data_IF_589372578504
#
_entry.id   IF_589372578504
#
_cell.length_a   1.000
_cell.length_b   1.000
_cell.length_c   1.000
_cell.angle_alpha   90.00
_cell.angle_beta   90.00
_cell.angle_gamma   90.00
#
_symmetry.space_group_name_H-M   'P 1'
#
loop_
_entity.id
_entity.type
_entity.pdbx_description
1 polymer ?
#
# COMPACT_ATOMS: atom_id res chain seq x y z
N UNK A 1 -17.44 -18.61 -6.43
CA UNK A 1 -16.94 -18.16 -5.62
C UNK A 1 -15.97 -17.16 -6.93
N UNK A 2 -16.32 -15.96 -7.06
CA UNK A 2 -15.95 -14.79 -7.94
C UNK A 2 -14.95 -14.25 -7.10
N UNK A 3 -13.61 -13.79 -7.93
CA UNK A 3 -12.68 -12.99 -7.36
C UNK A 3 -12.66 -11.36 -7.95
N UNK A 4 -12.96 -10.25 -7.26
CA UNK A 4 -12.95 -9.09 -7.63
C UNK A 4 -11.94 -8.19 -7.78
N UNK A 5 -10.98 -7.51 -7.85
CA UNK A 5 -10.29 -6.56 -7.86
C UNK A 5 -10.75 -4.94 -8.14
N UNK A 6 -10.24 -4.60 -7.22
CA UNK A 6 -10.78 -3.45 -6.76
C UNK A 6 -9.61 -2.10 -6.67
N UNK A 7 -9.01 -0.79 -7.23
CA UNK A 7 -8.20 -0.11 -7.48
C UNK A 7 -8.36 0.70 -6.06
N UNK A 8 -7.52 1.92 -5.77
CA UNK A 8 -7.67 2.70 -4.93
C UNK A 8 -8.52 3.31 -4.54
N UNK A 9 -8.83 3.13 -3.36
CA UNK A 9 -10.51 3.54 -2.52
C UNK A 9 -9.96 5.04 -1.91
N UNK A 10 -9.13 5.78 -1.50
CA UNK A 10 -9.34 6.98 -1.17
C UNK A 10 -10.01 7.51 0.24
N UNK A 11 -10.60 6.61 0.99
CA UNK A 11 -12.20 7.20 1.40
C UNK A 11 -13.01 7.12 1.00
N UNK A 12 -13.09 6.72 -0.40
CA UNK A 12 -14.23 6.85 -0.50
C UNK A 12 -15.85 5.59 -0.29
N UNK A 13 -16.09 5.38 0.75
CA UNK A 13 -16.73 4.44 1.62
C UNK A 13 -18.08 4.04 0.39
N UNK A 14 -18.65 5.34 0.19
CA UNK A 14 -20.18 5.34 -0.60
C UNK A 14 -20.05 4.27 -2.11
N UNK A 15 -19.04 4.64 -2.73
CA UNK A 15 -18.54 4.73 -4.18
C UNK A 15 -18.22 2.90 -3.90
N UNK A 16 -16.91 2.76 -2.99
CA UNK A 16 -16.96 1.40 -2.44
C UNK A 16 -17.97 0.03 -2.24
N UNK A 17 -19.25 0.90 -1.66
CA UNK A 17 -20.51 -0.12 -1.36
C UNK A 17 -20.64 0.08 -2.61
N UNK A 18 -21.62 1.00 -3.40
CA UNK A 18 -22.03 0.79 -4.31
C UNK A 18 -21.55 0.07 -5.38
N UNK A 19 -20.46 -0.11 -5.70
CA UNK A 19 -19.58 -1.31 -6.55
C UNK A 19 -20.10 -2.45 -6.39
N UNK A 20 -19.70 -2.82 -4.69
CA UNK A 20 -19.70 -3.51 -4.29
C UNK A 20 -21.14 -4.25 -4.46
N UNK A 21 -22.60 -3.43 -4.55
CA UNK A 21 -23.46 -3.80 -4.69
C UNK A 21 -24.12 -4.10 -5.63
N UNK A 22 -23.31 -3.40 -6.63
CA UNK A 22 -23.56 -4.21 -8.12
C UNK A 22 -23.36 -5.22 -8.61
N UNK A 23 -22.72 -5.52 -8.17
CA UNK A 23 -21.83 -6.90 -8.51
C UNK A 23 -22.09 -8.38 -7.28
N UNK A 24 -23.04 -7.89 -6.49
CA UNK A 24 -23.94 -8.68 -5.40
C UNK A 24 -22.89 -9.33 -4.83
N UNK A 25 -21.62 -8.38 -4.18
CA UNK A 25 -20.87 -9.06 -3.75
C UNK A 25 -20.83 -9.89 -2.14
N UNK A 26 -20.91 -11.52 -1.34
CA UNK A 26 -21.28 -12.03 -0.79
C UNK A 26 -19.61 -12.30 -0.34
N UNK A 27 -19.82 -11.86 1.15
CA UNK A 27 -18.73 -12.22 1.80
C UNK A 27 -19.01 -13.93 2.24
N UNK A 28 -17.39 -14.38 2.66
CA UNK A 28 -17.64 -15.97 2.31
C UNK A 28 -18.11 -16.78 1.13
N UNK A 29 -18.31 -16.17 0.50
CA UNK A 29 -18.65 -16.80 -0.91
C UNK A 29 -18.02 -16.52 -2.06
N UNK A 30 -17.36 -14.90 -2.04
CA UNK A 30 -16.80 -14.15 -3.20
C UNK A 30 -15.36 -13.49 -2.15
N UNK A 31 -14.32 -13.21 -3.00
CA UNK A 31 -12.88 -12.83 -2.19
C UNK A 31 -12.71 -11.25 -3.02
N UNK A 32 -12.24 -10.12 -2.01
CA UNK A 32 -12.44 -8.96 -2.59
C UNK A 32 -10.72 -9.01 -2.41
N UNK A 33 -10.12 -8.51 -3.87
CA UNK A 33 -9.00 -7.69 -3.25
C UNK A 33 -8.16 -6.71 -3.76
N UNK A 34 -8.10 -5.57 -3.13
CA UNK A 34 -7.45 -4.21 -3.23
C UNK A 34 -6.51 -3.82 -3.21
N UNK A 35 -6.00 -3.00 -3.85
CA UNK A 35 -4.88 -2.66 -4.19
C UNK A 35 -3.86 -1.54 -3.44
N UNK A 36 -4.93 -1.30 -2.06
CA UNK A 36 -4.25 -0.42 -1.07
C UNK A 36 -4.87 1.17 -1.14
N UNK A 37 -3.98 1.77 -0.78
CA UNK A 37 -4.31 3.42 -0.45
C UNK A 37 -5.85 3.47 -0.01
N UNK A 38 -6.44 2.77 0.68
CA UNK A 38 -7.46 3.29 1.38
C UNK A 38 -8.01 4.18 2.15
N UNK A 39 -7.36 4.94 2.48
CA UNK A 39 -7.60 6.22 2.86
C UNK A 39 -6.84 7.68 2.43
N UNK A 40 -6.81 8.58 2.99
CA UNK A 40 -6.68 9.76 2.99
C UNK A 40 -7.70 10.21 1.61
N UNK A 41 -7.57 11.62 1.56
CA UNK A 41 -8.80 12.73 0.26
C UNK A 41 -10.12 12.56 0.17
N UNK A 42 -10.71 11.36 0.64
CA UNK A 42 -12.11 10.94 0.29
C UNK A 42 -12.30 11.43 2.38
N UNK A 43 -13.71 11.69 2.18
CA UNK A 43 -14.41 11.73 3.24
C UNK A 43 -13.98 10.74 4.61
N UNK A 44 -14.51 9.61 3.68
CA UNK A 44 -15.07 8.40 4.56
C UNK A 44 -14.25 6.80 5.19
N UNK A 45 -12.80 7.75 5.27
CA UNK A 45 -11.47 6.81 5.15
C UNK A 45 -11.53 5.99 6.51
N UNK A 46 -12.08 5.85 7.86
CA UNK A 46 -12.54 5.45 8.99
C UNK A 46 -13.96 4.59 8.79
N UNK A 47 -14.50 4.99 7.64
CA UNK A 47 -15.86 3.50 7.60
C UNK A 47 -15.32 2.68 6.41
N UNK A 48 -14.17 3.17 5.37
CA UNK A 48 -13.44 2.07 4.84
C UNK A 48 -12.56 1.46 6.07
N UNK A 49 -11.97 1.72 6.43
CA UNK A 49 -10.90 0.23 7.32
C UNK A 49 -11.45 -0.27 8.19
N UNK A 50 -12.75 0.59 8.87
CA UNK A 50 -13.84 -0.50 10.01
C UNK A 50 -14.24 -1.67 8.30
N UNK A 51 -14.63 -1.10 7.76
CA UNK A 51 -15.69 -2.40 6.58
C UNK A 51 -14.58 -3.24 6.02
N UNK A 52 -13.07 -2.94 5.67
CA UNK A 52 -12.15 -3.71 4.86
C UNK A 52 -12.26 -4.66 5.89
N UNK A 53 -11.39 -4.40 7.40
CA UNK A 53 -11.39 -5.04 8.38
C UNK A 53 -12.27 -5.79 8.78
N UNK A 54 -13.70 -5.80 8.70
CA UNK A 54 -14.57 -6.87 9.10
C UNK A 54 -15.14 -8.01 7.91
N UNK A 55 -14.26 -7.60 6.47
CA UNK A 55 -14.13 -8.63 5.85
C UNK A 55 -13.61 -9.89 5.89
N UNK A 56 -12.71 -9.78 6.96
CA UNK A 56 -11.98 -10.51 7.50
C UNK A 56 -10.95 -11.91 6.11
N UNK A 57 -11.57 -12.88 6.17
CA UNK A 57 -10.56 -13.82 5.26
C UNK A 57 -11.37 -13.68 3.66
N UNK A 58 -12.41 -13.01 3.47
CA UNK A 58 -12.71 -12.30 2.33
C UNK A 58 -12.23 -11.45 1.82
N UNK A 59 -10.82 -10.77 2.06
CA UNK A 59 -10.61 -9.69 1.70
C UNK A 59 -8.79 -10.20 1.37
N UNK A 60 -8.48 -10.04 0.36
CA UNK A 60 -6.73 -9.77 0.17
C UNK A 60 -6.53 -8.46 -0.27
N UNK A 61 -5.89 -7.54 0.54
CA UNK A 61 -5.79 -6.37 0.52
C UNK A 61 -3.45 -6.19 0.36
N UNK A 62 -3.53 -5.17 -0.39
CA UNK A 62 -1.48 -4.67 -0.29
C UNK A 62 -1.73 -3.05 0.53
N UNK A 63 -0.63 -2.78 1.24
CA UNK A 63 -0.79 -1.78 1.08
C UNK A 63 0.01 -0.40 0.30
N UNK A 64 -0.44 0.62 0.43
CA UNK A 64 0.05 1.68 -0.30
C UNK A 64 0.44 2.78 0.68
N UNK A 65 0.91 3.74 -0.49
CA UNK A 65 1.88 5.17 0.05
C UNK A 65 1.01 5.39 0.90
N UNK A 66 -0.41 5.94 0.68
CA UNK A 66 -1.51 7.10 1.83
C UNK A 66 -1.41 5.91 2.80
N UNK A 67 -1.77 4.83 2.84
CA UNK A 67 -1.67 3.84 3.74
C UNK A 67 -0.73 4.26 5.33
N UNK A 68 0.46 3.85 4.60
CA UNK A 68 1.67 4.02 5.27
C UNK A 68 1.89 5.29 5.54
N UNK A 69 1.50 6.69 4.88
CA UNK A 69 1.56 7.72 5.93
C UNK A 69 0.18 7.93 6.89
N UNK A 70 -0.20 7.13 6.78
CA UNK A 70 -1.49 7.40 7.96
C UNK A 70 -0.72 6.93 8.86
N UNK A 71 -0.06 5.75 9.13
CA UNK A 71 0.97 4.83 10.20
C UNK A 71 1.18 6.21 10.46
N UNK A 72 2.73 6.65 9.56
CA UNK A 72 3.00 7.89 9.81
C UNK A 72 2.73 8.97 11.11
N UNK A 73 1.72 9.29 10.33
CA UNK A 73 0.91 10.54 11.26
C UNK A 73 0.37 9.86 12.27
N UNK A 74 -0.23 8.60 12.80
CA UNK A 74 -0.84 8.06 14.04
C UNK A 74 0.86 7.97 15.14
N UNK A 75 1.38 7.59 14.05
CA UNK A 75 2.93 7.40 15.32
C UNK A 75 3.38 8.56 15.65
N UNK A 76 3.26 9.61 15.13
CA UNK A 76 3.90 10.91 15.53
C UNK A 76 5.18 11.65 14.62
N UNK A 77 5.62 10.67 13.49
CA UNK A 77 6.60 10.50 12.37
C UNK A 77 6.15 11.77 11.75
N UNK A 78 5.05 12.05 11.48
CA UNK A 78 4.25 12.89 10.44
C UNK A 78 3.19 13.79 10.37
N UNK A 79 3.50 14.98 9.60
CA UNK A 79 2.02 16.06 10.56
C UNK A 79 0.95 15.75 9.01
N UNK A 80 -0.30 15.67 10.34
CA UNK A 80 -1.55 15.30 9.60
C UNK A 80 -1.53 16.55 8.40
N UNK A 81 -1.94 16.28 7.47
CA UNK A 81 -1.99 17.48 6.25
C UNK A 81 -3.88 17.88 6.06
N UNK A 82 -4.68 18.77 6.38
CA UNK A 82 -5.60 18.86 6.16
C UNK A 82 -6.34 18.52 5.26
N UNK A 83 -5.61 18.43 3.80
CA UNK A 83 -6.29 17.22 2.43
C UNK A 83 -6.52 15.80 2.41
N UNK A 84 -5.73 15.60 3.56
CA UNK A 84 -5.87 13.88 3.69
C UNK A 84 -6.99 13.70 4.61
N UNK A 85 -7.58 14.45 5.26
CA UNK A 85 -8.76 14.21 5.86
C UNK A 85 -8.84 13.05 6.89
N UNK A 86 -7.71 12.80 7.79
CA UNK A 86 -7.47 11.74 8.17
C UNK A 86 -7.93 11.91 9.77
N UNK A 87 -8.32 13.03 10.26
CA UNK A 87 -8.89 13.49 11.38
C UNK A 87 -9.87 12.64 12.07
N UNK A 88 -11.05 12.38 11.25
CA UNK A 88 -12.11 11.82 12.03
C UNK A 88 -11.72 10.14 12.27
N UNK A 89 -10.56 9.51 11.53
CA UNK A 89 -10.19 8.39 12.00
C UNK A 89 -9.20 8.30 12.85
N UNK A 90 -8.02 9.69 13.34
CA UNK A 90 -6.88 9.61 14.09
C UNK A 90 -7.81 10.02 15.38
N UNK A 91 -8.95 10.34 15.29
CA UNK A 91 -9.73 10.77 17.05
C UNK A 91 -10.84 9.78 17.42
N UNK A 92 -10.69 8.35 16.18
CA UNK A 92 -11.36 7.57 16.51
C UNK A 92 -11.49 6.81 18.12
N UNK A 93 -12.72 5.98 18.57
CA UNK A 93 -11.86 5.48 20.18
C UNK A 93 -11.41 4.16 19.25
N UNK A 94 -11.63 3.58 18.26
CA UNK A 94 -10.85 2.26 18.06
C UNK A 94 -9.94 2.59 17.32
N UNK A 95 -9.28 3.73 17.15
CA UNK A 95 -8.21 4.13 16.10
C UNK A 95 -7.02 3.05 16.37
N UNK A 96 -6.64 2.78 17.50
CA UNK A 96 -4.90 2.07 17.83
C UNK A 96 -5.69 0.51 17.20
N UNK A 97 -6.92 -0.03 17.09
CA UNK A 97 -7.29 -1.17 16.43
C UNK A 97 -7.19 -1.29 15.48
N UNK A 98 -7.47 -0.06 14.28
CA UNK A 98 -7.47 0.25 13.10
C UNK A 98 -6.14 -0.18 12.62
N UNK A 99 -5.43 1.37 13.43
CA UNK A 99 -3.82 1.21 13.08
C UNK A 99 -2.84 -0.08 13.43
N UNK A 100 -3.44 -0.58 14.61
CA UNK A 100 -2.38 -2.50 14.08
C UNK A 100 -3.02 -3.28 13.43
N UNK A 101 -4.49 -2.97 13.23
CA UNK A 101 -4.58 -4.40 11.90
C UNK A 101 -3.86 -3.39 10.73
N UNK A 102 -3.90 -2.60 10.27
CA UNK A 102 -3.49 -2.21 9.26
C UNK A 102 -2.05 -1.97 8.94
N UNK A 103 -0.97 -2.05 9.77
CA UNK A 103 0.15 -1.98 9.87
C UNK A 103 0.66 -3.77 9.46
N UNK A 104 -0.45 -4.46 9.88
CA UNK A 104 -0.19 -6.06 9.36
C UNK A 104 -0.44 -6.67 8.16
N UNK A 105 -0.81 -5.48 7.30
CA UNK A 105 -1.55 -6.00 6.34
C UNK A 105 -0.05 -6.04 5.02
N UNK A 106 -0.20 -7.27 3.87
CA UNK A 106 0.75 -7.52 3.31
C UNK A 106 1.39 -6.04 2.19
N UNK A 107 2.43 -6.37 1.40
CA UNK A 107 2.71 -5.32 0.57
C UNK A 107 2.70 -6.43 -0.61
N UNK A 108 2.38 -7.40 -0.63
CA UNK A 108 2.39 -8.42 -2.03
C UNK A 108 1.32 -9.20 -1.82
N UNK A 109 0.14 -9.95 -2.64
CA UNK A 109 -0.57 -10.86 -2.52
C UNK A 109 -0.35 -11.62 -3.79
N UNK A 110 -0.09 -12.80 -3.59
CA UNK A 110 0.24 -14.05 -4.67
C UNK A 110 -1.04 -15.04 -4.77
N UNK A 111 -1.47 -15.40 -5.52
CA UNK A 111 -2.17 -16.42 -6.26
C UNK A 111 -2.15 -17.34 -6.73
N UNK A 112 -1.23 -18.59 -6.75
CA UNK A 112 -0.29 -19.50 -7.25
C UNK A 112 -1.40 -20.14 -8.91
N UNK A 113 -2.64 -20.46 -8.16
CA UNK A 113 -3.73 -20.57 -8.95
C UNK A 113 -4.12 -19.95 -10.64
N UNK A 114 -4.24 -18.61 -9.75
CA UNK A 114 -4.94 -17.98 -10.78
C UNK A 114 -3.58 -17.27 -11.92
N UNK A 115 -2.54 -17.21 -10.69
CA UNK A 115 -1.29 -16.81 -11.61
C UNK A 115 -1.59 -15.08 -11.27
N UNK A 116 -2.05 -15.10 -10.11
CA UNK A 116 -2.03 -13.61 -10.01
C UNK A 116 -1.73 -13.05 -9.10
N UNK A 117 -0.42 -11.95 -9.16
CA UNK A 117 0.20 -10.72 -8.55
C UNK A 117 -0.28 -9.53 -8.18
N UNK A 118 -0.40 -8.86 -6.63
CA UNK A 118 -0.96 -7.85 -7.01
C UNK A 118 0.29 -6.95 -5.55
N UNK A 119 0.44 -5.78 -6.06
CA UNK A 119 1.27 -4.69 -5.21
C UNK A 119 1.02 -3.49 -5.44
N UNK A 120 0.65 -2.52 -4.64
CA UNK A 120 0.12 -1.10 -5.43
C UNK A 120 0.89 -0.64 -6.11
N UNK A 121 2.38 -0.53 -6.53
CA UNK A 121 2.98 0.09 -7.28
C UNK A 121 3.61 -0.92 -8.18
N UNK A 122 3.25 -2.13 -8.67
CA UNK A 122 3.91 -3.25 -9.32
C UNK A 122 4.89 -3.56 -8.71
N UNK A 123 5.50 -4.51 -9.65
CA UNK A 123 7.00 -5.06 -9.58
C UNK A 123 7.67 -5.16 -10.11
N UNK A 124 8.91 -3.83 -9.67
CA UNK A 124 9.60 -3.60 -10.84
C UNK A 124 10.76 -4.55 -11.18
N UNK A 125 10.98 -4.02 -12.32
CA UNK A 125 12.04 -4.82 -13.39
C UNK A 125 13.39 -5.30 -12.86
N UNK A 126 14.22 -4.96 -12.00
CA UNK A 126 15.14 -5.82 -11.09
C UNK A 126 14.75 -6.69 -10.21
N UNK A 127 13.55 -7.42 -10.09
CA UNK A 127 13.64 -8.29 -9.51
C UNK A 127 12.67 -9.57 -10.13
N UNK A 128 12.98 -10.73 -9.85
CA UNK A 128 12.54 -11.81 -9.88
C UNK A 128 11.64 -12.15 -8.57
N UNK A 129 10.46 -12.77 -8.87
CA UNK A 129 9.35 -13.04 -7.88
C UNK A 129 9.97 -13.67 -6.36
N UNK A 130 10.88 -13.99 -6.16
CA UNK A 130 11.30 -14.88 -4.96
C UNK A 130 11.78 -13.62 -4.20
N UNK A 131 12.39 -12.58 -4.98
CA UNK A 131 13.18 -11.29 -4.65
C UNK A 131 12.08 -10.15 -4.14
N UNK A 132 11.12 -9.81 -4.63
CA UNK A 132 9.73 -9.86 -4.09
C UNK A 132 9.05 -10.12 -3.21
N UNK A 133 8.72 -11.42 -3.19
CA UNK A 133 8.43 -12.05 -1.64
C UNK A 133 9.34 -12.09 -0.72
N UNK A 134 10.75 -12.00 -1.09
CA UNK A 134 11.54 -11.75 0.06
C UNK A 134 11.50 -10.59 0.69
N UNK A 135 11.50 -9.65 -0.14
CA UNK A 135 11.42 -7.55 -0.04
C UNK A 135 10.32 -7.23 0.79
N UNK A 136 9.18 -8.13 0.21
CA UNK A 136 7.85 -7.87 0.81
C UNK A 136 8.07 -8.33 2.59
N UNK A 137 8.20 -9.41 2.76
CA UNK A 137 8.07 -9.74 4.23
C UNK A 137 9.55 -8.97 4.88
N UNK A 138 10.90 -8.47 4.77
CA UNK A 138 11.62 -7.85 5.32
C UNK A 138 10.76 -6.73 5.67
N UNK A 139 10.09 -5.79 5.04
CA UNK A 139 8.87 -5.05 5.22
C UNK A 139 8.18 -5.12 6.06
N UNK A 140 7.40 -6.32 5.53
CA UNK A 140 6.07 -6.27 6.67
C UNK A 140 5.96 -7.08 7.89
N UNK A 141 7.54 -7.67 8.27
CA UNK A 141 8.14 -8.16 9.57
C UNK A 141 8.11 -7.14 10.65
N UNK A 142 9.17 -5.83 9.99
CA UNK A 142 9.79 -4.07 10.48
C UNK A 142 8.17 -3.98 11.06
N UNK A 143 6.83 -3.48 10.06
CA UNK A 143 5.84 -3.12 10.06
C UNK A 143 4.88 -3.53 11.08
N UNK A 144 4.95 -5.00 10.97
CA UNK A 144 4.20 -5.87 12.30
C UNK A 144 4.86 -5.77 13.52
N UNK A 145 6.40 -5.28 13.42
CA UNK A 145 6.94 -4.85 15.34
C UNK A 145 6.72 -4.42 15.79
N UNK A 146 7.03 -3.80 17.34
CA UNK A 146 6.77 -2.60 17.70
C UNK A 146 7.99 -1.37 17.45
N UNK A 147 8.67 -1.93 16.81
CA UNK A 147 9.70 -0.41 16.43
C UNK A 147 9.32 0.07 14.96
N UNK A 148 8.26 -0.33 14.18
CA UNK A 148 8.16 0.13 13.02
C UNK A 148 7.46 1.47 13.06
N UNK A 149 7.44 2.62 14.33
CA UNK A 149 8.00 4.31 13.93
C UNK A 149 9.01 4.47 13.71
N UNK A 150 10.19 3.61 13.91
CA UNK A 150 11.97 3.91 13.67
C UNK A 150 11.64 4.14 12.30
N UNK A 151 11.04 2.58 11.36
CA UNK A 151 11.06 2.48 9.96
C UNK A 151 10.61 3.21 9.12
N UNK A 152 9.21 3.79 9.95
CA UNK A 152 8.50 5.06 9.01
C UNK A 152 9.06 6.22 8.86
N UNK A 153 9.81 6.74 10.22
CA UNK A 153 11.02 7.58 9.65
C UNK A 153 11.77 7.49 8.71
N UNK A 154 12.63 6.95 8.68
CA UNK A 154 13.68 6.06 7.50
C UNK A 154 12.67 6.11 6.37
N UNK A 155 11.40 5.56 5.91
CA UNK A 155 11.07 5.47 4.40
C UNK A 155 10.97 6.62 4.00
N UNK A 156 11.07 7.96 4.75
CA UNK A 156 11.18 9.24 3.74
C UNK A 156 12.29 9.55 3.46
N UNK A 157 12.46 9.00 1.82
CA UNK A 157 13.31 9.44 0.93
C UNK A 157 13.59 8.71 -0.04
N UNK A 158 14.16 9.27 -1.24
CA UNK A 158 13.81 8.46 -2.63
C UNK A 158 14.80 8.08 -3.31
N UNK A 159 15.96 7.98 -2.60
CA UNK A 159 17.59 7.15 -2.28
C UNK A 159 17.56 5.71 -1.63
N UNK A 160 18.04 4.71 -1.99
CA UNK A 160 18.86 4.48 -3.41
C UNK A 160 17.65 4.03 -3.90
N UNK A 161 17.75 4.22 -5.62
CA UNK A 161 16.88 3.86 -6.44
C UNK A 161 17.42 2.59 -7.39
N UNK A 162 18.30 1.95 -7.23
CA UNK A 162 18.89 0.99 -7.81
C UNK A 162 18.91 -0.26 -6.64
N UNK A 163 18.42 -1.42 -7.15
CA UNK A 163 18.28 -3.07 -6.50
C UNK A 163 19.73 -2.98 -6.21
N UNK A 164 20.27 -3.77 -5.42
CA UNK A 164 21.27 -4.48 -5.29
C UNK A 164 21.48 -5.60 -4.32
N UNK A 165 21.75 -6.61 -4.13
CA UNK A 165 21.74 -7.57 -2.95
C UNK A 165 22.55 -7.16 -2.07
N UNK A 166 23.71 -5.88 -2.16
CA UNK A 166 24.47 -5.76 -0.96
C UNK A 166 23.53 -4.77 -0.46
N UNK A 167 22.86 -4.24 -0.83
CA UNK A 167 21.52 -3.25 -0.08
C UNK A 167 20.86 -3.75 1.18
N UNK A 168 21.51 -3.20 2.22
CA UNK A 168 21.08 -3.61 3.93
C UNK A 168 20.57 -2.09 4.30
N UNK A 169 19.94 -2.75 5.75
CA UNK A 169 19.11 -1.76 6.87
C UNK A 169 18.43 -0.83 6.13
N UNK A 170 18.07 0.59 6.51
CA UNK A 170 17.29 1.16 6.18
C UNK A 170 17.11 1.57 5.01
N UNK A 171 18.60 1.51 3.51
CA UNK A 171 18.76 2.00 2.77
C UNK A 171 17.70 0.37 1.90
N UNK A 172 17.85 -0.84 1.90
CA UNK A 172 17.33 -1.81 1.34
C UNK A 172 15.58 -1.44 1.61
N UNK A 173 15.32 -0.90 2.80
CA UNK A 173 14.15 -1.08 3.11
C UNK A 173 13.11 0.29 2.87
N UNK A 174 13.70 1.16 2.59
CA UNK A 174 13.44 2.29 1.91
C UNK A 174 13.24 2.05 0.30
N UNK A 175 13.98 1.14 -0.57
CA UNK A 175 14.11 0.92 -1.64
C UNK A 175 12.79 -0.10 -2.15
N UNK A 176 12.34 -0.93 -1.40
CA UNK A 176 11.49 -1.75 -1.43
C UNK A 176 10.39 -0.66 -1.22
N UNK A 177 10.11 -0.57 -0.06
CA UNK A 177 9.12 0.29 -0.08
C UNK A 177 8.61 1.77 -1.17
N UNK A 178 9.79 1.93 -1.53
CA UNK A 178 9.73 2.74 -3.08
C UNK A 178 9.08 2.09 -4.13
N UNK A 179 9.62 0.67 -4.08
CA UNK A 179 9.59 -0.16 -5.44
C UNK A 179 8.12 -0.23 -5.25
N UNK A 180 7.44 -0.88 -4.26
CA UNK A 180 6.03 -1.24 -4.31
C UNK A 180 5.11 -0.51 -3.68
N UNK A 181 5.01 0.92 -3.31
CA UNK A 181 4.20 1.65 -3.09
C UNK A 181 4.41 3.23 -3.34
N UNK A 182 5.27 3.72 -4.72
CA UNK A 182 5.92 4.72 -5.33
C UNK A 182 5.91 4.85 -6.59
N UNK A 183 6.64 3.71 -6.83
CA UNK A 183 6.54 3.64 -8.55
C UNK A 183 6.28 3.82 -9.44
N UNK A 184 6.95 4.54 -10.66
CA UNK A 184 5.56 5.50 -11.65
C UNK A 184 6.54 5.02 -12.92
N UNK A 185 7.74 5.19 -13.01
CA UNK A 185 8.65 5.66 -14.13
C UNK A 185 10.13 4.73 -13.94
N UNK A 186 10.75 4.31 -14.81
CA UNK A 186 12.06 3.38 -14.56
C UNK A 186 12.69 4.24 -15.71
N UNK A 187 14.61 4.28 -15.68
CA UNK A 187 15.08 4.66 -16.23
C UNK A 187 15.41 3.15 -17.15
N UNK A 188 16.01 3.55 -18.67
CA UNK A 188 15.97 2.41 -19.53
C UNK A 188 17.09 1.15 -18.33
N UNK A 189 17.83 1.49 -17.69
CA UNK A 189 18.19 0.16 -16.98
C UNK A 189 17.35 -0.22 -15.87
N UNK A 190 16.44 -0.05 -15.49
CA UNK A 190 15.52 -0.26 -14.63
C UNK A 190 15.19 0.67 -12.85
N UNK A 191 16.81 1.42 -12.96
CA UNK A 191 16.56 2.42 -11.97
C UNK A 191 15.56 2.94 -11.69
N UNK A 192 14.67 3.02 -10.41
CA UNK A 192 13.62 4.13 -10.31
C UNK A 192 13.17 5.67 -10.11
N UNK A 193 12.29 6.38 -10.73
CA UNK A 193 12.51 7.81 -10.89
C UNK A 193 11.48 8.03 -10.22
N UNK A 194 11.84 8.76 -8.79
CA UNK A 194 10.69 9.33 -7.77
C UNK A 194 10.20 10.58 -8.10
N UNK A 195 10.28 10.82 -9.38
CA UNK A 195 9.35 12.42 -8.91
C UNK A 195 8.66 12.48 -10.24
N UNK A 196 8.68 12.12 -11.40
CA UNK A 196 7.94 12.44 -12.55
C UNK A 196 6.77 11.55 -12.14
N UNK A 197 5.53 12.31 -12.30
CA UNK A 197 3.87 11.56 -11.97
C UNK A 197 3.10 12.32 -13.38
N UNK A 198 3.48 12.87 -14.60
CA UNK A 198 2.59 13.06 -15.45
C UNK A 198 2.53 11.63 -16.58
N UNK A 199 1.70 11.67 -17.39
CA UNK A 199 1.44 10.85 -18.15
C UNK A 199 2.50 10.21 -19.00
N UNK A 200 2.67 8.60 -19.40
CA UNK A 200 3.85 8.46 -20.27
C UNK A 200 4.15 9.02 -21.48
N UNK A 201 3.25 9.83 -22.01
CA UNK A 201 3.60 10.41 -23.12
C UNK A 201 4.15 11.81 -23.06
N UNK A 202 4.20 12.32 -21.64
CA UNK A 202 4.80 13.67 -21.07
C UNK A 202 5.90 13.35 -20.59
N UNK A 203 6.02 11.77 -20.49
CA UNK A 203 8.17 11.92 -19.73
C UNK A 203 8.95 12.68 -20.04
N UNK A 204 9.27 13.17 -19.71
CA UNK A 204 10.84 13.84 -20.05
C UNK A 204 11.76 12.71 -20.36
N UNK A 205 12.51 12.66 -21.38
CA UNK A 205 13.64 11.94 -21.82
C UNK A 205 14.61 11.32 -20.62
N UNK A 206 15.19 11.26 -20.33
CA UNK A 206 15.18 8.99 -21.02
C UNK A 206 14.18 8.68 -20.44
N UNK A 207 13.18 8.99 -19.20
CA UNK A 207 11.74 8.20 -19.45
C UNK A 207 10.86 7.87 -20.13
#
# INVERSE_FOLDING_TARGET
MSTYLIGDVHGCYDEQIALLKQVDFTPGQDTLWLTGDLVARGPGSLDVLRFVKSLGDSVRMVLGNHDLHLLAVFAGISRNKPKDRLSPLLDAPDADVLINWLRRQPLLQIDEEKKLVMAHAGITPQWDLETAKTCARDVEAVLASDSYPFFLDAMYGDMPNHWSEDLSGLARLRFITNAFTRMRFCFPNGQLDMYCKETPESAPAPL
#
